data_IF_854657474871
#
_entry.id   IF_854657474871
#
_cell.length_a   1.000
_cell.length_b   1.000
_cell.length_c   1.000
_cell.angle_alpha   90.00
_cell.angle_beta   90.00
_cell.angle_gamma   90.00
#
_symmetry.space_group_name_H-M   'P 1'
#
loop_
_entity.id
_entity.type
_entity.pdbx_description
1 polymer ?
#
# COMPACT_ATOMS: atom_id res chain seq x y z
N UNK A 1 67.89 -94.83 17.55
CA UNK A 1 66.52 -95.60 18.14
C UNK A 1 65.40 -94.36 18.21
N UNK A 2 64.66 -95.16 16.87
CA UNK A 2 62.90 -95.43 17.10
C UNK A 2 62.33 -96.30 18.20
N UNK A 3 61.14 -96.09 18.57
CA UNK A 3 59.90 -95.31 17.58
C UNK A 3 58.71 -95.05 18.38
N UNK A 4 57.92 -94.25 17.99
CA UNK A 4 56.29 -94.44 18.09
C UNK A 4 56.14 -93.81 19.70
N UNK A 5 54.38 -93.26 19.76
CA UNK A 5 53.13 -93.24 18.48
C UNK A 5 52.35 -92.88 19.18
N UNK A 6 51.22 -91.55 18.63
CA UNK A 6 50.03 -91.52 18.26
C UNK A 6 48.85 -91.19 19.61
N UNK A 7 48.20 -90.48 20.29
CA UNK A 7 47.05 -90.33 20.54
C UNK A 7 46.41 -88.95 20.31
N UNK A 8 45.15 -89.34 19.60
CA UNK A 8 43.77 -88.26 19.04
C UNK A 8 43.19 -87.40 20.72
N UNK A 9 42.68 -86.64 20.69
CA UNK A 9 40.53 -86.57 20.82
C UNK A 9 40.28 -86.16 22.25
N UNK A 10 40.01 -84.86 22.22
CA UNK A 10 38.39 -84.75 22.35
C UNK A 10 38.09 -83.88 23.56
N UNK A 11 37.55 -82.85 23.71
CA UNK A 11 36.63 -82.41 24.84
C UNK A 11 36.59 -81.12 26.02
N UNK A 12 36.98 -80.38 25.91
CA UNK A 12 35.66 -78.82 26.55
C UNK A 12 35.90 -78.12 26.19
N UNK A 13 34.49 -77.60 25.45
CA UNK A 13 33.76 -75.74 25.57
C UNK A 13 34.05 -75.52 26.77
N UNK A 14 34.61 -74.29 26.85
CA UNK A 14 33.92 -73.00 28.00
C UNK A 14 35.20 -72.36 28.37
N UNK A 15 34.93 -71.16 27.70
CA UNK A 15 35.29 -69.98 28.72
C UNK A 15 35.31 -68.81 27.90
N UNK A 16 34.48 -68.43 27.63
CA UNK A 16 34.17 -66.34 27.42
C UNK A 16 34.64 -65.84 28.59
N UNK A 17 35.64 -65.00 27.66
CA UNK A 17 36.18 -64.00 28.63
C UNK A 17 35.64 -63.43 28.23
N UNK A 18 35.11 -62.16 29.60
CA UNK A 18 33.77 -61.33 29.25
C UNK A 18 34.64 -59.51 29.14
N UNK A 19 33.74 -59.52 27.72
CA UNK A 19 33.67 -58.10 27.27
C UNK A 19 33.50 -56.92 27.94
N UNK A 20 33.50 -57.37 29.25
CA UNK A 20 32.86 -55.97 30.60
C UNK A 20 33.54 -55.26 31.28
N UNK A 21 35.00 -55.38 31.17
CA UNK A 21 35.92 -55.27 32.21
C UNK A 21 36.90 -53.55 31.60
N UNK A 22 36.73 -53.26 29.95
CA UNK A 22 37.05 -52.01 29.67
C UNK A 22 36.15 -50.76 29.79
N UNK A 23 34.88 -50.97 29.81
CA UNK A 23 33.69 -50.01 29.73
C UNK A 23 33.38 -49.08 31.07
N UNK A 24 33.80 -49.38 32.25
CA UNK A 24 33.67 -48.71 33.11
C UNK A 24 34.22 -47.29 34.37
N UNK A 25 35.66 -47.26 33.20
CA UNK A 25 36.09 -46.70 34.05
C UNK A 25 36.59 -44.96 33.30
N UNK A 26 36.32 -44.78 32.30
CA UNK A 26 36.52 -43.74 31.47
C UNK A 26 35.33 -42.81 30.97
N UNK A 27 34.09 -42.56 31.34
CA UNK A 27 32.97 -41.92 30.78
C UNK A 27 32.72 -40.51 31.48
N UNK A 28 33.33 -40.80 32.99
CA UNK A 28 33.30 -39.89 33.72
C UNK A 28 34.44 -38.40 33.56
N UNK A 29 35.32 -38.99 32.85
CA UNK A 29 36.57 -37.49 32.58
C UNK A 29 36.24 -37.22 31.24
N UNK A 30 35.20 -37.48 30.38
CA UNK A 30 35.02 -36.96 28.97
C UNK A 30 34.08 -35.67 29.18
N UNK A 31 33.28 -35.63 30.00
CA UNK A 31 32.25 -33.89 30.10
C UNK A 31 33.75 -33.05 30.64
N UNK A 32 34.30 -33.15 31.44
CA UNK A 32 35.22 -32.19 32.39
C UNK A 32 36.56 -32.32 31.52
N UNK A 33 37.50 -32.93 30.86
CA UNK A 33 38.02 -32.11 29.88
C UNK A 33 38.28 -31.40 28.83
N UNK A 34 37.13 -31.10 28.68
CA UNK A 34 36.84 -29.86 27.51
C UNK A 34 36.66 -28.50 28.59
N UNK A 35 36.42 -28.62 29.65
CA UNK A 35 35.95 -27.30 30.34
C UNK A 35 37.76 -27.51 31.11
N UNK A 36 38.44 -28.12 31.67
CA UNK A 36 40.08 -28.34 31.93
C UNK A 36 40.78 -27.72 31.01
N UNK A 37 40.51 -28.23 29.59
CA UNK A 37 41.16 -27.60 28.69
C UNK A 37 41.23 -26.02 28.12
N UNK A 38 40.15 -25.46 28.49
CA UNK A 38 39.82 -24.11 28.05
C UNK A 38 40.56 -23.63 29.74
N UNK A 39 39.72 -24.20 31.06
CA UNK A 39 40.77 -23.42 32.10
C UNK A 39 42.59 -23.26 31.77
N UNK A 40 43.05 -24.43 31.34
CA UNK A 40 44.65 -24.53 31.11
C UNK A 40 45.25 -23.47 30.17
N UNK A 41 44.31 -22.91 29.05
CA UNK A 41 44.17 -21.74 28.13
C UNK A 41 43.69 -20.30 28.24
N UNK A 42 42.78 -20.39 29.83
CA UNK A 42 42.32 -18.84 29.95
C UNK A 42 43.28 -17.75 29.75
N UNK A 43 44.09 -17.64 29.80
CA UNK A 43 44.88 -16.46 29.77
C UNK A 43 44.77 -16.00 27.69
N UNK A 44 44.70 -16.96 27.16
CA UNK A 44 45.02 -17.01 25.44
C UNK A 44 43.57 -16.92 25.19
N UNK A 45 42.80 -17.31 25.86
CA UNK A 45 41.34 -16.95 25.89
C UNK A 45 40.79 -15.31 26.06
N UNK A 46 41.50 -14.94 26.73
CA UNK A 46 40.98 -13.67 27.48
C UNK A 46 41.83 -12.73 26.79
N UNK A 47 43.18 -12.58 26.20
CA UNK A 47 43.60 -11.56 25.49
C UNK A 47 43.19 -11.90 23.98
N UNK A 48 42.45 -12.95 23.38
CA UNK A 48 42.06 -13.20 22.45
C UNK A 48 40.55 -12.70 22.09
N UNK A 49 39.73 -12.60 23.33
CA UNK A 49 38.68 -11.99 23.36
C UNK A 49 38.65 -10.30 23.79
N UNK A 50 39.98 -9.95 24.28
CA UNK A 50 40.09 -9.00 24.75
C UNK A 50 40.08 -7.91 23.45
N UNK A 51 40.82 -8.65 22.37
CA UNK A 51 41.61 -8.12 20.97
C UNK A 51 40.36 -8.01 20.16
N UNK A 52 39.50 -8.94 20.37
CA UNK A 52 38.17 -8.83 19.79
C UNK A 52 37.21 -7.52 19.93
N UNK A 53 37.68 -7.53 21.27
CA UNK A 53 36.68 -6.43 21.86
C UNK A 53 37.32 -4.79 21.02
N UNK A 54 38.67 -4.88 21.53
CA UNK A 54 39.37 -3.90 20.54
C UNK A 54 39.07 -3.82 19.31
N UNK A 55 39.34 -4.71 18.42
CA UNK A 55 38.56 -4.55 17.18
C UNK A 55 37.55 -4.01 16.78
N UNK A 56 36.23 -4.52 17.89
CA UNK A 56 35.19 -4.27 17.43
C UNK A 56 34.32 -3.04 18.09
N UNK A 57 35.49 -2.74 18.68
CA UNK A 57 35.11 -1.50 19.34
C UNK A 57 35.85 0.19 18.09
N UNK A 58 36.95 -0.40 17.66
CA UNK A 58 37.52 0.42 16.56
C UNK A 58 36.56 0.53 15.29
N UNK A 59 35.87 -0.64 14.75
CA UNK A 59 35.04 -0.33 13.68
C UNK A 59 33.96 0.03 14.52
N UNK A 60 32.93 -0.36 15.66
CA UNK A 60 31.99 0.60 15.56
C UNK A 60 32.41 2.69 16.07
N UNK A 61 33.37 2.75 16.35
CA UNK A 61 33.62 4.23 15.86
C UNK A 61 34.19 4.44 15.14
N UNK A 62 34.97 3.54 13.70
CA UNK A 62 34.96 4.46 12.63
C UNK A 62 33.83 4.50 11.54
N UNK A 63 32.89 3.65 12.05
CA UNK A 63 31.47 4.00 11.30
C UNK A 63 31.14 5.18 11.64
N UNK A 64 30.13 6.12 10.41
CA UNK A 64 29.65 7.00 10.78
C UNK A 64 28.18 7.21 10.76
N UNK A 65 27.92 8.00 11.82
CA UNK A 65 26.99 8.03 12.95
C UNK A 65 25.35 8.45 11.96
N UNK A 66 24.68 8.02 12.16
CA UNK A 66 23.36 8.49 11.45
C UNK A 66 22.04 8.82 12.34
N UNK A 67 21.63 10.02 11.86
CA UNK A 67 20.48 10.20 13.44
C UNK A 67 19.41 10.50 12.21
N UNK A 68 18.15 9.69 12.64
CA UNK A 68 16.95 9.63 12.46
C UNK A 68 15.92 10.55 13.14
N UNK A 69 14.90 11.05 11.85
CA UNK A 69 14.06 12.15 11.86
C UNK A 69 12.34 11.24 11.70
N UNK A 70 11.09 11.51 11.73
CA UNK A 70 10.07 10.61 12.36
C UNK A 70 9.32 12.24 11.95
N UNK A 71 8.84 12.11 11.24
CA UNK A 71 6.91 12.67 10.70
C UNK A 71 5.78 12.23 10.40
N UNK A 72 4.71 12.13 11.10
CA UNK A 72 3.33 11.04 11.17
C UNK A 72 2.79 12.41 11.02
N UNK A 73 1.76 11.50 9.92
CA UNK A 73 1.14 11.88 8.60
C UNK A 73 -0.55 11.23 8.87
N UNK A 74 -1.31 12.19 9.29
CA UNK A 74 -2.60 11.51 9.04
C UNK A 74 -3.18 11.83 7.70
N UNK A 75 -3.51 10.59 6.71
CA UNK A 75 -4.10 11.52 5.53
C UNK A 75 -6.01 11.21 5.69
N UNK A 76 -6.27 12.21 4.85
CA UNK A 76 -7.48 12.89 4.97
C UNK A 76 -8.47 11.83 5.17
N UNK A 77 -9.29 11.61 6.05
CA UNK A 77 -10.42 10.57 6.06
C UNK A 77 -11.34 11.09 4.86
N UNK A 78 -11.59 10.57 3.90
CA UNK A 78 -12.31 10.54 3.10
C UNK A 78 -14.05 10.31 4.29
N UNK A 79 -14.79 11.23 4.02
CA UNK A 79 -15.96 10.96 4.78
C UNK A 79 -16.88 9.77 4.13
N UNK A 80 -16.52 8.41 5.06
CA UNK A 80 -17.39 6.94 4.43
C UNK A 80 -18.49 7.60 4.20
N UNK A 81 -18.77 7.27 3.26
CA UNK A 81 -20.60 7.42 2.79
C UNK A 81 -21.54 6.18 4.10
N UNK A 82 -22.04 6.87 4.62
CA UNK A 82 -23.21 6.40 5.50
C UNK A 82 -23.46 4.84 5.09
N UNK A 83 -23.77 4.54 3.92
CA UNK A 83 -23.43 2.96 3.08
C UNK A 83 -22.57 2.32 3.39
N UNK A 84 -21.66 2.65 3.87
CA UNK A 84 -20.22 1.81 4.09
C UNK A 84 -20.16 1.75 5.76
N UNK A 85 -20.83 2.16 6.23
CA UNK A 85 -20.86 2.08 7.06
C UNK A 85 -22.07 0.35 7.81
N UNK A 86 -22.89 0.35 6.84
CA UNK A 86 -23.96 -0.49 6.59
C UNK A 86 -23.29 -1.75 5.77
N UNK A 87 -22.29 -1.80 4.90
CA UNK A 87 -21.66 -2.81 4.34
C UNK A 87 -20.42 -3.15 5.89
N UNK A 88 -20.45 -2.77 6.68
CA UNK A 88 -19.64 -3.10 7.92
C UNK A 88 -20.25 -4.03 8.60
N UNK A 89 -21.91 -3.88 8.95
CA UNK A 89 -22.18 -4.54 9.58
C UNK A 89 -22.86 -6.11 8.86
N UNK A 90 -22.53 -6.50 8.17
CA UNK A 90 -22.25 -7.40 6.56
C UNK A 90 -21.13 -7.92 6.62
N UNK A 91 -20.32 -7.28 7.56
CA UNK A 91 -18.58 -7.88 7.79
C UNK A 91 -18.44 -9.15 8.04
N UNK A 92 -19.06 -9.29 8.90
CA UNK A 92 -19.11 -10.78 10.16
C UNK A 92 -19.37 -11.74 8.85
N UNK A 93 -20.29 -11.46 7.73
CA UNK A 93 -20.63 -12.77 6.69
C UNK A 93 -19.82 -12.84 5.62
N UNK A 94 -19.23 -11.82 5.26
CA UNK A 94 -18.40 -11.55 4.30
C UNK A 94 -16.65 -12.16 4.65
N UNK A 95 -16.34 -12.38 5.94
CA UNK A 95 -15.42 -12.75 6.53
C UNK A 95 -15.49 -14.23 6.99
N UNK A 96 -17.24 -14.53 6.92
CA UNK A 96 -16.97 -16.10 7.07
C UNK A 96 -16.85 -16.77 5.60
N UNK A 97 -17.00 -15.86 4.65
CA UNK A 97 -17.12 -16.52 2.73
C UNK A 97 -15.44 -16.60 2.56
N UNK A 98 -14.33 -16.13 3.32
CA UNK A 98 -13.40 -16.31 3.09
C UNK A 98 -12.45 -15.01 2.06
N UNK A 99 -13.41 -14.01 2.10
CA UNK A 99 -13.09 -13.03 1.00
C UNK A 99 -11.89 -11.96 1.80
N UNK A 100 -10.66 -12.57 2.18
CA UNK A 100 -9.91 -11.98 2.99
C UNK A 100 -8.94 -10.68 1.79
N UNK A 101 -9.61 -10.45 0.65
CA UNK A 101 -8.84 -9.26 -0.11
C UNK A 101 -9.88 -8.91 -1.62
N UNK A 102 -10.93 -8.19 -1.31
CA UNK A 102 -11.84 -7.64 -1.84
C UNK A 102 -11.41 -6.71 -2.71
N UNK A 103 -10.26 -6.34 -2.86
CA UNK A 103 -9.69 -5.31 -4.07
C UNK A 103 -10.05 -3.66 -3.37
N UNK A 104 -9.78 -3.66 -2.25
CA UNK A 104 -10.06 -2.12 -1.50
C UNK A 104 -8.91 -1.51 -1.10
N UNK A 105 -8.95 -1.12 -2.46
CA UNK A 105 -7.33 0.10 -2.42
C UNK A 105 -8.05 1.28 -1.08
N UNK A 106 -6.62 0.55 -0.01
CA UNK A 106 -6.68 1.53 0.76
C UNK A 106 -6.24 2.79 0.39
N UNK A 107 -6.65 4.18 0.80
CA UNK A 107 -6.58 5.58 0.19
C UNK A 107 -5.01 5.82 0.71
N UNK A 108 -4.56 5.20 1.64
CA UNK A 108 -3.37 5.15 2.32
C UNK A 108 -2.22 4.28 0.88
N UNK A 109 -2.02 3.87 0.19
CA UNK A 109 -1.39 3.11 -0.50
C UNK A 109 -1.42 4.00 -1.69
N UNK A 110 -1.91 4.81 -2.28
CA UNK A 110 -1.94 5.94 -2.78
C UNK A 110 -0.68 7.17 -2.59
N UNK A 111 -0.83 7.50 -1.41
CA UNK A 111 -0.28 8.10 -0.64
C UNK A 111 1.25 7.74 -0.50
N UNK A 112 1.48 6.23 0.01
CA UNK A 112 3.23 5.95 -0.34
C UNK A 112 3.37 5.76 -1.26
N UNK A 113 2.53 5.25 -2.64
CA UNK A 113 3.09 5.28 -4.14
C UNK A 113 3.70 6.79 -4.65
N UNK A 114 3.17 7.94 -4.17
CA UNK A 114 3.21 9.29 -4.26
C UNK A 114 4.17 10.25 -3.60
N UNK A 115 4.47 9.31 -2.13
CA UNK A 115 6.07 9.81 -1.25
C UNK A 115 7.06 8.82 -2.08
N UNK A 116 7.02 7.60 -2.72
CA UNK A 116 8.07 6.69 -3.58
C UNK A 116 8.16 7.38 -4.89
N UNK A 117 7.33 8.01 -5.77
CA UNK A 117 7.22 8.59 -6.75
C UNK A 117 8.62 9.64 -7.13
N UNK A 118 9.34 9.36 -8.15
CA UNK A 118 10.62 10.04 -8.78
C UNK A 118 10.03 12.02 -8.93
N UNK A 119 8.79 12.23 -9.35
CA UNK A 119 8.56 13.80 -8.62
C UNK A 119 9.04 14.26 -7.12
N UNK A 120 8.37 13.66 -6.45
CA UNK A 120 8.51 13.93 -4.90
C UNK A 120 10.14 13.72 -4.78
N UNK A 121 11.22 12.58 -5.17
CA UNK A 121 12.26 12.46 -5.11
C UNK A 121 13.31 13.70 -5.76
N UNK A 122 13.44 13.71 -7.11
CA UNK A 122 13.67 14.93 -7.90
C UNK A 122 13.41 16.44 -7.28
N UNK A 123 12.48 16.77 -6.35
CA UNK A 123 12.12 17.97 -5.71
C UNK A 123 13.01 18.05 -4.77
N UNK A 124 12.99 16.98 -3.82
CA UNK A 124 13.80 17.25 -2.69
C UNK A 124 15.48 17.07 -2.61
N UNK A 125 15.80 15.99 -3.98
CA UNK A 125 16.98 16.31 -4.57
C UNK A 125 17.57 17.47 -4.68
N UNK A 126 16.83 18.17 -5.25
CA UNK A 126 16.92 19.49 -6.08
C UNK A 126 17.00 20.63 -5.03
N UNK A 127 15.72 20.20 -3.86
CA UNK A 127 15.89 21.60 -2.67
C UNK A 127 16.99 21.46 -1.60
N UNK A 128 17.82 20.37 -1.61
CA UNK A 128 18.60 19.65 -0.81
C UNK A 128 19.74 20.01 -1.15
N UNK A 129 20.01 19.67 -2.74
CA UNK A 129 21.45 19.41 -2.95
C UNK A 129 22.16 18.34 -3.04
N UNK A 130 21.32 17.54 -2.61
CA UNK A 130 21.33 15.85 -2.18
C UNK A 130 22.83 15.35 -3.00
N UNK A 131 22.80 15.62 -4.51
CA UNK A 131 23.91 15.02 -5.35
C UNK A 131 25.16 15.60 -4.36
N UNK A 132 25.01 16.88 -4.20
CA UNK A 132 26.69 17.15 -3.50
C UNK A 132 26.79 16.60 -2.10
N UNK A 133 26.15 16.38 -1.31
CA UNK A 133 25.59 15.80 0.31
C UNK A 133 26.66 14.42 -0.01
N UNK A 134 25.79 13.25 -1.50
CA UNK A 134 26.00 12.14 -1.27
C UNK A 134 27.27 12.02 -2.32
N UNK A 135 27.70 12.70 -2.50
CA UNK A 135 28.97 13.26 -3.28
C UNK A 135 28.61 12.14 -4.42
N UNK A 136 27.43 11.91 -5.48
CA UNK A 136 26.82 11.28 -6.57
C UNK A 136 26.86 12.25 -7.75
N UNK A 137 27.33 11.59 -8.88
CA UNK A 137 27.01 12.48 -10.50
C UNK A 137 26.03 11.99 -10.76
N UNK A 138 25.24 10.80 -10.90
CA UNK A 138 24.08 10.59 -11.26
C UNK A 138 22.89 11.08 -10.11
N UNK A 139 21.87 11.44 -10.57
CA UNK A 139 20.50 11.84 -10.20
C UNK A 139 19.99 10.23 -9.45
N UNK A 140 19.95 9.30 -10.54
CA UNK A 140 19.26 7.86 -10.09
C UNK A 140 20.15 7.42 -8.88
N UNK A 141 21.05 7.51 -8.74
CA UNK A 141 22.00 7.24 -7.53
C UNK A 141 21.70 8.04 -6.43
N UNK A 142 21.20 9.65 -6.30
CA UNK A 142 20.92 10.42 -5.86
C UNK A 142 19.80 9.83 -4.86
N UNK A 143 18.46 9.19 -5.50
CA UNK A 143 17.08 8.81 -5.68
C UNK A 143 17.06 7.22 -4.48
N UNK A 144 17.86 6.56 -5.38
CA UNK A 144 18.47 5.34 -5.20
C UNK A 144 18.44 5.20 -3.62
N UNK A 145 19.90 6.58 -3.31
CA UNK A 145 20.31 6.59 -2.16
C UNK A 145 19.30 7.32 -1.03
N UNK A 146 18.40 8.23 -1.33
CA UNK A 146 17.44 9.26 -0.60
C UNK A 146 16.23 7.86 -0.32
N UNK A 147 15.99 6.71 -1.05
CA UNK A 147 15.14 5.86 -0.61
C UNK A 147 15.86 4.56 -0.19
N UNK A 148 17.18 4.12 -0.01
CA UNK A 148 17.48 3.79 1.00
C UNK A 148 17.74 3.93 2.42
N UNK A 149 18.00 5.61 2.62
CA UNK A 149 17.93 6.28 4.01
C UNK A 149 16.19 6.82 4.51
N UNK A 150 15.04 6.41 3.86
CA UNK A 150 13.75 7.13 3.97
C UNK A 150 13.19 6.00 4.19
N UNK A 151 12.15 4.87 5.39
CA UNK A 151 11.64 4.43 5.90
C UNK A 151 10.23 4.92 5.83
N UNK A 152 9.24 4.72 5.24
CA UNK A 152 7.96 5.23 5.33
C UNK A 152 6.76 3.24 5.33
N UNK A 153 6.47 3.69 7.11
CA UNK A 153 5.72 2.93 7.27
C UNK A 153 4.09 3.00 7.81
N UNK A 154 2.97 2.30 7.22
CA UNK A 154 1.79 2.47 7.66
C UNK A 154 1.20 1.66 8.98
N UNK A 155 0.93 2.49 10.16
CA UNK A 155 0.58 2.05 11.64
C UNK A 155 -0.21 1.30 11.32
N UNK A 156 -0.76 0.82 12.10
CA UNK A 156 -2.28 -0.12 12.56
C UNK A 156 -3.62 0.97 12.71
N UNK A 157 -3.12 2.30 12.96
CA UNK A 157 -4.09 3.19 13.43
C UNK A 157 -4.10 4.26 11.83
N UNK A 158 -3.61 3.72 11.02
CA UNK A 158 -3.86 4.16 9.61
C UNK A 158 -2.96 5.30 9.68
N UNK A 159 -1.79 5.86 10.43
CA UNK A 159 -1.03 7.07 10.57
C UNK A 159 -0.04 6.61 9.52
N UNK A 160 0.89 7.76 8.73
CA UNK A 160 1.76 7.17 7.75
C UNK A 160 2.68 8.11 8.66
N UNK A 161 3.87 6.83 8.40
CA UNK A 161 5.04 7.56 9.09
C UNK A 161 6.36 7.39 8.49
N UNK A 162 7.18 8.67 8.34
CA UNK A 162 8.08 8.97 7.22
C UNK A 162 9.09 9.00 8.04
N UNK A 163 10.50 7.94 7.70
CA UNK A 163 11.67 8.18 9.25
C UNK A 163 12.60 8.32 8.03
N UNK A 164 13.44 9.39 8.17
CA UNK A 164 14.92 10.16 7.02
C UNK A 164 16.07 10.11 8.26
N UNK A 165 17.08 8.85 7.68
CA UNK A 165 18.19 8.94 8.59
C UNK A 165 19.01 9.20 7.41
N UNK A 166 19.77 10.51 8.24
CA UNK A 166 21.26 11.11 7.55
C UNK A 166 21.96 11.62 8.57
N UNK A 167 23.50 11.70 8.31
CA UNK A 167 25.11 12.21 9.23
C UNK A 167 24.23 13.26 9.52
N UNK A 168 24.00 14.32 8.94
CA UNK A 168 23.42 15.52 9.91
C UNK A 168 22.01 15.53 9.87
N UNK A 169 21.95 16.28 11.00
CA UNK A 169 20.71 16.06 12.27
C UNK A 169 19.95 17.34 11.51
N UNK A 170 20.43 18.48 11.06
CA UNK A 170 19.61 19.40 10.57
C UNK A 170 19.03 18.90 9.27
N UNK A 171 19.54 18.17 8.79
CA UNK A 171 19.57 17.62 7.02
C UNK A 171 18.19 16.65 7.21
N UNK A 172 18.43 15.77 8.22
CA UNK A 172 17.80 14.75 8.58
C UNK A 172 16.31 15.00 9.02
N UNK A 173 16.00 16.07 10.11
CA UNK A 173 15.00 16.86 9.78
C UNK A 173 14.06 17.93 8.99
N UNK A 174 15.15 18.38 8.19
CA UNK A 174 14.56 19.41 7.48
C UNK A 174 14.03 18.59 5.90
N UNK A 175 14.48 17.51 5.64
CA UNK A 175 14.48 16.75 5.04
C UNK A 175 13.00 15.88 4.65
N UNK A 176 12.32 15.87 5.94
CA UNK A 176 11.84 14.68 7.23
C UNK A 176 9.77 16.09 7.19
N UNK A 177 10.57 17.25 7.58
CA UNK A 177 10.02 18.55 7.03
C UNK A 177 9.16 18.55 5.73
N UNK A 178 10.66 18.55 4.73
CA UNK A 178 10.18 18.91 3.28
C UNK A 178 9.55 17.70 2.43
N UNK A 179 9.33 16.83 3.21
CA UNK A 179 8.92 15.72 2.39
C UNK A 179 7.40 15.34 3.01
N UNK A 180 6.68 15.67 3.69
CA UNK A 180 5.37 16.30 4.19
C UNK A 180 4.69 17.52 3.11
N UNK A 181 5.56 18.39 3.02
CA UNK A 181 4.86 19.69 2.64
C UNK A 181 5.10 19.35 0.67
N UNK A 182 6.18 18.56 0.55
CA UNK A 182 6.25 18.44 -1.15
C UNK A 182 5.34 17.24 -1.41
N UNK A 183 4.64 16.56 -0.34
CA UNK A 183 3.87 15.71 -0.84
C UNK A 183 2.17 16.26 -0.81
N UNK A 184 2.22 17.33 -0.11
CA UNK A 184 0.48 18.21 0.16
C UNK A 184 0.47 19.41 -1.09
N UNK A 185 1.83 19.37 -1.37
CA UNK A 185 2.14 20.70 -2.75
C UNK A 185 1.28 18.90 -4.19
N UNK A 186 2.24 18.00 -3.79
CA UNK A 186 2.01 17.07 -5.23
C UNK A 186 0.45 16.95 -5.10
N UNK A 187 0.09 16.31 -3.69
CA UNK A 187 -1.58 16.51 -3.73
C UNK A 187 -2.14 16.67 -4.37
N UNK A 188 -2.10 18.51 -3.76
CA UNK A 188 -2.88 19.65 -3.93
C UNK A 188 -3.07 19.95 -5.84
N UNK A 189 -1.64 19.68 -6.26
CA UNK A 189 -1.49 19.03 -7.69
C UNK A 189 -2.38 18.41 -8.62
N UNK A 190 -2.20 16.88 -7.89
CA UNK A 190 -2.66 16.27 -8.87
C UNK A 190 -4.07 15.60 -8.27
N UNK A 191 -5.02 16.54 -7.20
CA UNK A 191 -6.34 16.26 -6.75
C UNK A 191 -7.05 16.74 -8.01
N UNK A 192 -7.34 16.31 -8.81
CA UNK A 192 -8.11 15.82 -9.58
C UNK A 192 -9.53 15.25 -8.62
N UNK A 193 -9.98 15.61 -7.64
CA UNK A 193 -11.11 14.93 -7.17
C UNK A 193 -12.13 14.62 -7.60
N UNK A 194 -13.09 13.76 -6.99
CA UNK A 194 -14.16 13.39 -7.82
C UNK A 194 -15.38 14.11 -7.78
N UNK A 195 -15.42 15.11 -6.43
CA UNK A 195 -15.92 16.55 -6.58
C UNK A 195 -15.35 17.47 -7.67
N UNK A 196 -14.43 17.44 -7.61
CA UNK A 196 -13.71 18.46 -9.13
C UNK A 196 -14.30 18.39 -10.45
N UNK A 197 -14.11 16.86 -10.56
CA UNK A 197 -14.57 16.28 -11.90
C UNK A 197 -16.47 16.54 -11.70
N UNK A 198 -16.91 16.13 -11.23
CA UNK A 198 -18.61 16.10 -10.93
C UNK A 198 -18.94 18.00 -11.43
N UNK A 199 -18.39 18.59 -10.66
CA UNK A 199 -17.97 19.98 -10.91
C UNK A 199 -18.02 20.46 -12.16
N UNK A 200 -16.66 19.93 -12.80
CA UNK A 200 -16.75 20.61 -14.32
C UNK A 200 -17.80 19.62 -15.18
N UNK A 201 -18.30 18.58 -14.96
CA UNK A 201 -19.37 17.89 -15.69
C UNK A 201 -20.35 18.51 -15.65
N UNK A 202 -20.99 19.41 -14.62
CA UNK A 202 -22.63 19.92 -14.39
C UNK A 202 -22.21 21.63 -14.91
N UNK A 203 -20.88 21.97 -14.78
CA UNK A 203 -20.78 23.41 -15.66
C UNK A 203 -20.46 23.54 -17.06
N UNK A 204 -20.10 22.49 -17.90
CA UNK A 204 -20.12 22.02 -19.09
C UNK A 204 -21.70 22.03 -19.29
N UNK A 205 -22.70 21.03 -19.06
CA UNK A 205 -24.28 21.26 -18.63
C UNK A 205 -24.62 22.36 -18.85
N UNK A 206 -24.73 22.97 -17.62
CA UNK A 206 -25.35 24.12 -17.35
C UNK A 206 -25.22 25.34 -18.79
N UNK A 207 -23.75 25.31 -18.89
CA UNK A 207 -23.26 25.71 -20.73
C UNK A 207 -24.07 25.22 -21.74
N UNK A 208 -24.31 23.91 -21.64
CA UNK A 208 -24.73 23.53 -23.19
C UNK A 208 -26.56 23.92 -23.15
N UNK A 209 -27.03 24.00 -21.69
CA UNK A 209 -28.42 23.85 -21.55
C UNK A 209 -28.91 25.47 -21.64
N UNK A 210 -27.81 26.10 -21.53
CA UNK A 210 -28.23 27.49 -21.08
C UNK A 210 -27.72 27.95 -22.66
N UNK A 211 -26.75 27.53 -24.12
CA UNK A 211 -26.98 28.06 -25.05
C UNK A 211 -28.15 27.54 -25.62
N UNK A 212 -28.97 26.08 -25.45
CA UNK A 212 -30.20 25.79 -26.06
C UNK A 212 -31.26 26.76 -25.35
N UNK A 213 -31.09 26.89 -24.52
CA UNK A 213 -32.27 27.59 -24.15
C UNK A 213 -32.23 28.65 -24.62
N UNK A 214 -31.72 29.04 -25.22
CA UNK A 214 -31.85 31.06 -25.61
C UNK A 214 -31.95 30.99 -27.43
N UNK A 215 -31.17 29.58 -28.14
CA UNK A 215 -32.21 29.21 -28.79
C UNK A 215 -33.39 28.96 -29.34
N UNK A 216 -33.92 28.13 -28.01
CA UNK A 216 -35.61 28.18 -28.04
C UNK A 216 -36.42 29.03 -27.82
N UNK A 217 -35.94 29.93 -26.76
CA UNK A 217 -36.38 31.66 -26.67
C UNK A 217 -36.58 32.53 -28.03
N UNK A 218 -35.20 32.75 -29.20
CA UNK A 218 -35.25 32.72 -30.43
C UNK A 218 -36.50 32.31 -31.73
N UNK A 219 -36.44 30.79 -31.09
CA UNK A 219 -37.01 30.10 -31.97
C UNK A 219 -38.52 30.54 -31.91
N UNK A 220 -38.92 30.59 -30.20
CA UNK A 220 -40.32 30.92 -29.74
C UNK A 220 -40.72 32.48 -30.11
N UNK A 221 -39.93 33.32 -30.37
CA UNK A 221 -39.79 34.69 -30.60
C UNK A 221 -40.76 35.01 -32.10
N UNK A 222 -39.29 34.16 -33.10
CA UNK A 222 -39.89 33.97 -34.26
C UNK A 222 -41.64 33.42 -34.38
N UNK A 223 -41.55 32.56 -33.90
CA UNK A 223 -42.86 31.87 -34.06
C UNK A 223 -44.27 32.74 -33.24
N UNK A 224 -44.02 33.85 -32.63
CA UNK A 224 -44.53 34.50 -31.48
C UNK A 224 -45.25 35.78 -32.60
N UNK A 225 -44.20 36.27 -33.25
CA UNK A 225 -44.19 37.30 -34.79
C UNK A 225 -44.64 36.74 -36.00
N UNK A 226 -44.52 35.29 -36.21
CA UNK A 226 -45.67 34.98 -37.48
C UNK A 226 -46.90 34.21 -37.04
N UNK A 227 -47.38 34.32 -35.73
CA UNK A 227 -48.67 33.43 -35.68
C UNK A 227 -49.73 34.17 -34.59
N UNK A 228 -49.35 35.61 -34.22
CA UNK A 228 -49.96 36.73 -33.85
C UNK A 228 -51.64 36.43 -32.89
N UNK A 229 -51.25 34.70 -32.40
CA UNK A 229 -52.39 34.51 -31.63
C UNK A 229 -51.85 34.49 -30.78
N UNK A 230 -52.81 35.15 -29.26
CA UNK A 230 -52.54 35.20 -27.91
C UNK A 230 -53.88 34.56 -27.37
N UNK A 231 -53.91 33.76 -26.71
CA UNK A 231 -54.85 32.93 -25.59
C UNK A 231 -54.62 31.43 -25.16
N UNK A 232 -54.17 30.77 -23.91
CA UNK A 232 -53.75 29.53 -24.08
C UNK A 232 -54.77 29.94 -22.64
N UNK A 233 -55.80 29.05 -23.06
CA UNK A 233 -56.72 28.93 -21.27
C UNK A 233 -56.12 28.12 -20.43
N UNK A 234 -55.96 28.73 -19.29
CA UNK A 234 -55.16 28.45 -18.07
C UNK A 234 -55.16 27.32 -17.32
N UNK A 235 -56.24 26.20 -17.60
CA UNK A 235 -56.15 24.63 -17.50
C UNK A 235 -55.37 23.62 -18.05
N UNK A 236 -55.07 24.13 -19.35
CA UNK A 236 -53.85 23.34 -20.37
C UNK A 236 -52.52 23.74 -19.62
N UNK A 237 -52.29 25.46 -19.57
CA UNK A 237 -50.95 25.59 -19.16
C UNK A 237 -50.76 24.83 -17.96
N UNK A 238 -51.36 24.86 -17.05
CA UNK A 238 -51.05 24.10 -15.56
C UNK A 238 -50.49 22.46 -16.19
N UNK A 239 -51.43 22.01 -16.75
CA UNK A 239 -51.35 20.58 -16.90
C UNK A 239 -49.68 20.59 -17.62
N UNK A 240 -49.55 21.24 -18.63
CA UNK A 240 -48.31 21.49 -19.35
C UNK A 240 -47.01 21.42 -18.48
N UNK A 241 -47.41 22.77 -17.93
CA UNK A 241 -45.96 23.15 -17.21
C UNK A 241 -46.31 21.62 -15.68
N UNK A 242 -46.72 21.39 -15.59
CA UNK A 242 -46.45 19.73 -14.62
C UNK A 242 -46.09 18.67 -15.39
N UNK A 243 -46.08 18.74 -16.83
CA UNK A 243 -45.28 17.69 -17.51
C UNK A 243 -44.05 17.64 -17.71
N UNK A 244 -43.84 19.38 -18.14
CA UNK A 244 -42.43 20.08 -18.49
C UNK A 244 -41.59 19.52 -17.46
N UNK A 245 -42.04 19.69 -16.32
CA UNK A 245 -41.33 20.03 -14.77
C UNK A 245 -41.21 18.56 -14.61
N UNK A 246 -41.72 17.67 -14.45
CA UNK A 246 -41.32 15.81 -14.62
C UNK A 246 -40.59 15.29 -15.63
N UNK A 247 -40.77 15.98 -16.33
CA UNK A 247 -39.68 15.74 -18.01
C UNK A 247 -38.41 15.85 -18.03
N UNK A 248 -38.08 17.49 -17.34
CA UNK A 248 -37.16 18.00 -17.09
C UNK A 248 -36.77 17.39 -15.49
N UNK A 249 -36.67 17.07 -14.67
CA UNK A 249 -36.91 16.19 -13.71
C UNK A 249 -35.88 14.87 -13.98
N UNK A 250 -36.92 13.60 -14.83
CA UNK A 250 -36.33 13.18 -15.71
C UNK A 250 -35.28 12.83 -15.82
N UNK A 251 -34.83 14.01 -17.60
CA UNK A 251 -33.47 14.51 -17.96
C UNK A 251 -32.61 14.38 -16.94
N UNK A 252 -32.63 15.17 -16.10
CA UNK A 252 -31.57 15.75 -15.24
C UNK A 252 -31.35 14.77 -14.56
N UNK A 253 -32.33 13.84 -14.20
CA UNK A 253 -31.97 12.52 -13.09
C UNK A 253 -31.24 11.65 -14.05
N UNK A 254 -31.05 11.45 -15.78
CA UNK A 254 -30.66 10.89 -16.50
C UNK A 254 -29.05 11.34 -16.54
N UNK A 255 -28.89 12.82 -16.68
CA UNK A 255 -27.54 13.76 -16.55
C UNK A 255 -26.81 13.44 -15.50
N UNK A 256 -27.64 13.01 -13.97
CA UNK A 256 -26.78 12.57 -12.68
C UNK A 256 -25.98 11.78 -13.31
N UNK A 257 -27.26 10.53 -13.63
CA UNK A 257 -26.66 9.25 -13.74
C UNK A 257 -25.13 9.03 -14.99
N UNK A 258 -25.76 9.72 -15.98
CA UNK A 258 -24.54 9.83 -16.71
C UNK A 258 -23.46 10.34 -16.21
N UNK A 259 -23.43 11.56 -15.33
CA UNK A 259 -22.25 12.01 -14.66
C UNK A 259 -21.93 10.89 -13.85
N UNK A 260 -22.45 9.95 -12.97
CA UNK A 260 -22.41 9.30 -11.65
C UNK A 260 -21.46 8.16 -12.59
N UNK A 261 -21.99 7.76 -13.64
CA UNK A 261 -20.92 6.73 -14.54
C UNK A 261 -20.03 6.84 -14.77
N UNK A 262 -19.24 7.99 -15.22
CA UNK A 262 -18.09 8.69 -15.61
C UNK A 262 -16.97 8.35 -14.41
N UNK A 263 -17.85 8.59 -12.90
CA UNK A 263 -16.72 8.88 -12.13
C UNK A 263 -16.64 7.42 -11.06
N UNK A 264 -18.17 6.26 -11.65
CA UNK A 264 -18.24 5.34 -9.92
C UNK A 264 -18.88 4.23 -10.78
N UNK A 265 -17.80 3.17 -10.16
CA UNK A 265 -18.14 1.69 -10.73
C UNK A 265 -19.71 1.17 -10.66
N UNK A 266 -19.75 0.34 -11.57
CA UNK A 266 -21.33 -0.17 -11.51
C UNK A 266 -21.68 -0.79 -10.35
N UNK A 267 -21.22 -1.21 -9.40
CA UNK A 267 -22.01 -1.82 -8.46
C UNK A 267 -21.71 -0.59 -6.87
N UNK A 268 -21.34 0.69 -7.25
CA UNK A 268 -21.99 1.90 -6.24
C UNK A 268 -23.04 1.95 -5.52
N UNK A 269 -23.56 1.57 -4.65
CA UNK A 269 -25.28 1.62 -3.71
C UNK A 269 -25.77 3.10 -4.44
N UNK A 270 -24.58 4.11 -4.53
CA UNK A 270 -25.46 5.61 -4.46
C UNK A 270 -25.88 5.41 -5.94
N UNK A 271 -25.43 4.83 -6.99
CA UNK A 271 -25.89 4.54 -8.63
C UNK A 271 -26.92 3.77 -8.71
N UNK A 272 -27.28 3.08 -8.18
CA UNK A 272 -28.14 2.01 -7.98
C UNK A 272 -29.41 2.43 -7.79
N UNK A 273 -29.37 3.02 -6.18
CA UNK A 273 -30.46 3.87 -5.99
C UNK A 273 -30.66 5.17 -6.85
N UNK A 274 -30.36 5.82 -7.85
CA UNK A 274 -29.79 6.91 -8.45
C UNK A 274 -30.93 6.23 -9.99
N UNK A 275 -30.53 4.70 -10.46
CA UNK A 275 -31.30 4.27 -11.07
C UNK A 275 -32.33 4.05 -10.72
N UNK A 276 -32.78 3.46 -9.73
CA UNK A 276 -34.47 2.91 -9.21
C UNK A 276 -35.18 4.62 -9.01
N UNK A 277 -34.84 5.15 -8.80
CA UNK A 277 -35.57 6.89 -9.07
C UNK A 277 -35.84 6.97 -10.44
N UNK A 278 -34.74 7.22 -11.66
CA UNK A 278 -35.34 7.10 -12.40
C UNK A 278 -36.27 6.10 -13.26
N UNK A 279 -36.13 4.70 -12.81
CA UNK A 279 -37.43 3.82 -13.30
C UNK A 279 -38.82 4.66 -12.54
N UNK A 280 -38.83 5.00 -11.36
CA UNK A 280 -39.99 5.64 -10.35
C UNK A 280 -40.23 7.11 -11.35
N UNK A 281 -39.62 7.60 -11.65
CA UNK A 281 -40.01 8.68 -12.36
C UNK A 281 -40.62 8.68 -13.92
N UNK A 282 -39.40 7.82 -14.47
CA UNK A 282 -40.28 7.23 -15.90
C UNK A 282 -41.77 6.88 -15.75
N UNK A 283 -41.82 5.77 -14.56
CA UNK A 283 -42.95 5.45 -14.93
C UNK A 283 -43.86 6.48 -13.84
N UNK A 284 -44.61 7.39 -13.83
CA UNK A 284 -44.66 8.68 -13.45
C UNK A 284 -44.94 9.50 -14.84
N UNK A 285 -44.11 9.66 -15.55
CA UNK A 285 -44.20 10.29 -16.97
C UNK A 285 -45.24 9.58 -17.76
N UNK A 286 -44.72 8.42 -17.86
CA UNK A 286 -45.91 7.64 -18.55
C UNK A 286 -47.22 7.49 -18.55
N UNK A 287 -47.43 7.32 -16.85
CA UNK A 287 -48.89 7.53 -16.38
C UNK A 287 -49.44 8.41 -16.48
N UNK A 288 -48.28 10.21 -16.52
CA UNK A 288 -49.14 11.15 -17.27
C UNK A 288 -49.68 11.63 -18.84
N UNK A 289 -48.87 10.59 -19.46
CA UNK A 289 -48.81 10.68 -20.82
C UNK A 289 -49.89 9.59 -21.69
N UNK A 290 -50.19 8.47 -20.90
CA UNK A 290 -51.08 7.68 -21.47
C UNK A 290 -52.66 7.77 -20.48
N UNK A 291 -52.75 8.49 -19.59
CA UNK A 291 -53.73 8.74 -18.67
C UNK A 291 -54.29 7.17 -17.91
N UNK A 292 -53.64 6.53 -17.29
CA UNK A 292 -54.03 5.18 -16.72
C UNK A 292 -54.54 5.39 -15.39
N UNK A 293 -55.90 5.30 -15.53
CA UNK A 293 -56.96 5.53 -13.70
C UNK A 293 -58.02 6.75 -13.49
N UNK A 294 -58.57 7.35 -14.74
CA UNK A 294 -58.67 8.98 -14.67
C UNK A 294 -58.61 9.78 -14.05
N UNK A 295 -56.98 9.80 -13.97
CA UNK A 295 -56.04 10.81 -13.97
C UNK A 295 -56.33 11.74 -15.50
N UNK A 296 -56.51 12.75 -15.32
CA UNK A 296 -55.89 13.89 -16.31
C UNK A 296 -55.05 13.77 -17.11
N UNK A 297 -55.18 13.33 -18.82
CA UNK A 297 -53.53 13.04 -19.54
C UNK A 297 -53.20 14.28 -20.27
N UNK A 298 -52.16 14.23 -20.79
CA UNK A 298 -52.31 15.36 -21.60
C UNK A 298 -52.66 14.63 -23.04
N UNK A 299 -52.90 13.20 -23.67
CA UNK A 299 -53.65 12.65 -24.62
C UNK A 299 -55.37 13.40 -24.33
N UNK A 300 -55.83 13.46 -23.21
CA UNK A 300 -56.68 13.86 -23.33
C UNK A 300 -56.99 15.63 -23.48
N UNK A 301 -56.24 16.63 -23.37
CA UNK A 301 -56.34 18.02 -23.64
C UNK A 301 -56.31 18.09 -24.95
N UNK A 302 -58.03 18.91 -25.18
CA UNK A 302 -58.97 18.83 -26.79
C UNK A 302 -57.92 19.83 -26.82
N UNK A 303 -57.30 19.04 -28.19
CA UNK A 303 -56.56 19.76 -29.10
C UNK A 303 -57.39 20.16 -30.35
N UNK A 304 -58.59 19.81 -30.23
CA UNK A 304 -59.83 19.84 -31.55
C UNK A 304 -59.38 21.20 -31.85
N UNK A 305 -59.82 22.36 -31.70
CA UNK A 305 -60.38 23.54 -31.64
C UNK A 305 -58.92 24.46 -31.49
N UNK A 306 -57.59 23.98 -31.39
CA UNK A 306 -57.02 24.81 -31.68
C UNK A 306 -56.09 24.98 -32.77
N UNK A 307 -56.17 26.25 -33.10
CA UNK A 307 -55.27 26.77 -34.62
C UNK A 307 -54.45 26.25 -34.69
N UNK A 308 -53.61 25.54 -36.10
CA UNK A 308 -52.36 25.00 -36.51
C UNK A 308 -51.56 26.37 -35.78
N UNK A 309 -51.29 27.45 -36.23
CA UNK A 309 -50.32 27.95 -35.86
C UNK A 309 -50.10 28.58 -33.81
N UNK A 310 -51.59 28.21 -33.05
CA UNK A 310 -51.67 27.95 -31.96
C UNK A 310 -50.76 26.85 -31.34
N UNK A 311 -51.19 25.45 -32.14
CA UNK A 311 -50.33 24.48 -32.14
C UNK A 311 -48.63 24.58 -31.90
N UNK A 312 -48.32 25.08 -33.01
CA UNK A 312 -46.71 25.53 -33.36
C UNK A 312 -46.69 26.26 -32.39
N UNK A 313 -47.02 27.51 -31.63
CA UNK A 313 -46.56 28.24 -30.43
C UNK A 313 -46.25 27.61 -29.30
N UNK A 314 -47.54 26.68 -29.30
CA UNK A 314 -47.29 25.92 -28.08
C UNK A 314 -46.39 25.22 -27.82
N UNK A 315 -46.09 24.19 -29.21
CA UNK A 315 -45.06 23.29 -29.04
C UNK A 315 -43.36 24.05 -28.54
N UNK A 316 -43.35 25.23 -29.23
CA UNK A 316 -42.26 25.95 -28.97
C UNK A 316 -42.21 26.34 -27.45
N UNK A 317 -43.06 26.92 -26.85
CA UNK A 317 -43.34 27.63 -25.25
C UNK A 317 -42.79 26.26 -24.75
N UNK A 318 -43.74 25.29 -24.52
CA UNK A 318 -42.98 23.96 -24.31
C UNK A 318 -41.36 23.50 -24.45
N UNK A 319 -40.88 23.47 -25.04
CA UNK A 319 -39.35 23.34 -25.45
C UNK A 319 -38.52 24.88 -24.20
N UNK A 320 -38.89 25.73 -24.68
CA UNK A 320 -38.28 27.01 -24.00
C UNK A 320 -38.54 26.54 -21.87
N UNK A 321 -40.06 26.03 -21.71
CA UNK A 321 -40.14 25.51 -20.32
C UNK A 321 -39.40 24.66 -20.04
N UNK A 322 -39.29 23.62 -20.75
CA UNK A 322 -38.30 22.31 -20.63
C UNK A 322 -36.76 22.84 -20.00
N UNK A 323 -36.61 23.62 -21.00
CA UNK A 323 -35.30 24.17 -21.28
C UNK A 323 -34.71 24.53 -19.86
N UNK A 324 -35.44 25.42 -19.95
CA UNK A 324 -35.88 26.38 -18.49
C UNK A 324 -35.78 26.19 -17.16
N UNK A 325 -36.43 24.80 -17.14
CA UNK A 325 -36.64 24.13 -15.74
C UNK A 325 -35.18 23.17 -15.53
N UNK A 326 -35.03 22.55 -16.43
CA UNK A 326 -33.41 21.64 -16.83
C UNK A 326 -32.54 22.79 -16.55
N UNK A 327 -32.15 23.97 -17.16
CA UNK A 327 -30.86 24.80 -16.77
C UNK A 327 -31.03 25.52 -15.44
N UNK A 328 -32.55 25.59 -14.75
CA UNK A 328 -32.45 25.97 -13.22
C UNK A 328 -32.02 24.36 -12.38
N UNK A 329 -32.45 22.97 -12.69
CA UNK A 329 -32.16 21.96 -11.77
C UNK A 329 -31.02 21.89 -12.31
N UNK A 330 -29.99 21.58 -13.36
CA UNK A 330 -28.47 21.50 -13.46
C UNK A 330 -27.64 22.44 -12.97
N UNK A 331 -28.57 24.24 -12.87
CA UNK A 331 -27.54 24.96 -12.26
C UNK A 331 -27.55 24.69 -10.61
N UNK A 332 -28.69 24.18 -10.03
CA UNK A 332 -29.18 23.89 -8.33
C UNK A 332 -27.91 22.91 -8.44
N UNK A 333 -28.04 21.78 -9.44
CA UNK A 333 -26.64 20.54 -9.34
C UNK A 333 -25.45 20.82 -8.99
N UNK A 334 -24.79 22.50 -9.72
CA UNK A 334 -23.53 22.73 -10.21
C UNK A 334 -23.36 23.22 -8.47
N UNK A 335 -24.26 24.00 -8.21
CA UNK A 335 -24.26 24.81 -7.08
C UNK A 335 -23.99 23.97 -5.99
N UNK A 336 -24.12 23.17 -5.66
CA UNK A 336 -24.19 21.63 -4.79
C UNK A 336 -22.78 21.36 -4.86
N UNK A 337 -22.67 20.63 -6.38
CA UNK A 337 -21.64 20.30 -6.45
C UNK A 337 -20.34 20.90 -6.51
N UNK A 338 -20.15 22.47 -6.39
CA UNK A 338 -19.30 23.39 -5.78
C UNK A 338 -19.26 23.40 -4.67
N UNK A 339 -20.01 23.64 -3.96
CA UNK A 339 -20.02 23.44 -2.26
C UNK A 339 -19.28 21.83 -1.90
N UNK A 340 -19.39 20.80 -2.57
CA UNK A 340 -18.75 19.34 -2.23
C UNK A 340 -17.29 19.43 -2.61
N UNK A 341 -17.11 20.29 -3.99
CA UNK A 341 -15.33 20.33 -4.08
C UNK A 341 -14.72 21.59 -2.88
N UNK A 342 -15.57 22.85 -2.60
CA UNK A 342 -15.06 23.59 -1.45
C UNK A 342 -14.83 22.26 0.09
N UNK A 343 -15.94 21.70 0.15
CA UNK A 343 -15.62 20.84 1.02
C UNK A 343 -14.82 19.55 1.06
N UNK A 344 -14.19 19.17 0.47
CA UNK A 344 -13.10 18.21 -0.62
C UNK A 344 -11.79 18.90 0.05
N UNK A 345 -11.57 19.33 1.03
CA UNK A 345 -10.49 19.71 1.48
C UNK A 345 -9.17 18.01 1.40
N UNK A 346 -9.03 17.75 0.52
CA UNK A 346 -7.62 17.06 0.51
C UNK A 346 -6.20 17.70 1.20
N UNK A 347 -6.61 18.15 2.69
CA UNK A 347 -5.66 18.48 3.36
C UNK A 347 -5.10 17.52 3.82
N UNK A 348 -3.85 16.73 3.52
CA UNK A 348 -2.92 15.77 4.26
C UNK A 348 -2.49 16.87 5.97
N UNK A 349 -2.90 16.02 6.85
CA UNK A 349 -2.64 17.34 7.89
C UNK A 349 -1.38 16.37 8.76
N UNK A 350 -0.14 17.37 9.12
CA UNK A 350 0.75 16.84 9.93
C UNK A 350 -0.06 16.40 11.12
N UNK A 351 0.04 15.18 12.01
CA UNK A 351 0.08 14.83 13.44
C UNK A 351 1.06 15.24 14.16
N UNK A 352 2.32 14.58 13.52
CA UNK A 352 3.54 15.15 14.49
C UNK A 352 5.08 16.14 13.16
N UNK A 353 4.95 17.24 13.71
CA UNK A 353 6.11 17.45 13.08
C UNK A 353 7.80 16.81 13.53
N UNK A 354 8.59 17.24 12.39
CA UNK A 354 9.80 16.34 12.81
C UNK A 354 10.87 17.31 13.57
N UNK A 355 11.58 16.44 15.09
CA UNK A 355 12.35 16.96 16.17
C UNK A 355 13.35 17.12 15.36
N UNK A 356 14.80 17.69 16.16
CA UNK A 356 16.18 17.47 15.71
C UNK A 356 16.51 16.39 16.90
N UNK A 357 16.80 15.19 15.83
CA UNK A 357 17.08 14.05 16.50
C UNK A 357 18.39 14.31 17.70
N UNK A 358 18.30 13.98 18.52
CA UNK A 358 19.13 14.18 20.18
C UNK A 358 19.99 12.80 20.15
N UNK A 359 19.41 11.52 19.27
CA UNK A 359 20.45 10.49 19.72
C UNK A 359 20.62 9.80 18.14
N UNK A 360 21.64 9.43 18.20
CA UNK A 360 21.85 8.35 16.89
C UNK A 360 21.33 7.28 16.73
N UNK A 361 20.74 6.96 15.82
CA UNK A 361 20.14 5.55 14.93
C UNK A 361 20.82 4.37 14.64
N UNK A 362 22.28 4.52 13.65
CA UNK A 362 23.16 4.20 13.67
C UNK A 362 24.84 4.28 13.58
N UNK A 363 25.27 3.44 13.67
CA UNK A 363 25.57 1.95 14.87
C UNK A 363 24.89 1.82 15.91
N UNK A 364 24.25 0.79 16.59
CA UNK A 364 24.23 0.47 17.59
C UNK A 364 25.39 0.03 18.12
N UNK A 365 26.41 0.73 18.89
CA UNK A 365 27.71 0.26 19.06
C UNK A 365 28.00 -0.38 20.35
N UNK A 366 26.91 -0.16 21.08
CA UNK A 366 27.09 -1.53 22.11
C UNK A 366 26.56 -3.13 22.01
N UNK A 367 25.79 -3.22 20.74
CA UNK A 367 25.24 -4.43 19.81
C UNK A 367 26.53 -4.79 18.93
N UNK A 368 27.21 -4.46 18.31
CA UNK A 368 28.32 -4.05 17.59
C UNK A 368 29.49 -4.85 18.51
N UNK A 369 29.66 -4.39 19.51
CA UNK A 369 30.57 -4.41 20.43
C UNK A 369 30.41 -6.08 21.40
N UNK A 370 29.05 -6.43 21.72
CA UNK A 370 28.25 -7.47 21.92
C UNK A 370 28.63 -8.81 20.92
N UNK A 371 28.25 -8.32 19.70
CA UNK A 371 28.23 -9.24 18.64
C UNK A 371 29.87 -10.01 18.77
N UNK A 372 30.87 -8.43 18.54
CA UNK A 372 32.17 -8.69 18.31
C UNK A 372 32.92 -9.78 19.21
N UNK A 373 32.70 -9.75 20.50
CA UNK A 373 32.69 -9.85 21.74
C UNK A 373 32.36 -11.72 21.95
N UNK A 374 31.24 -11.75 20.85
CA UNK A 374 30.68 -13.28 21.49
C UNK A 374 31.12 -14.10 19.79
N UNK A 375 31.53 -13.90 19.26
CA UNK A 375 32.24 -13.83 18.27
C UNK A 375 33.77 -14.49 18.39
N UNK A 376 34.63 -13.56 18.59
CA UNK A 376 35.73 -13.42 19.58
C UNK A 376 35.97 -14.67 20.33
N UNK A 377 35.32 -14.93 21.43
CA UNK A 377 35.11 -16.10 22.46
C UNK A 377 34.45 -17.48 21.21
N UNK A 378 33.78 -17.33 20.44
CA UNK A 378 33.50 -19.00 20.02
C UNK A 378 35.16 -19.13 19.19
N UNK A 379 35.35 -18.09 18.42
CA UNK A 379 36.38 -18.06 17.49
C UNK A 379 38.22 -18.81 18.45
N UNK A 380 37.75 -18.14 19.48
CA UNK A 380 39.01 -18.74 20.78
C UNK A 380 38.64 -20.10 21.26
N UNK A 381 37.88 -20.41 21.49
CA UNK A 381 37.44 -21.44 21.75
C UNK A 381 37.59 -22.47 21.37
N UNK A 382 37.02 -22.23 19.46
CA UNK A 382 37.50 -23.36 18.56
C UNK A 382 38.72 -23.45 18.13
N UNK A 383 39.83 -22.21 18.06
CA UNK A 383 41.21 -22.27 18.19
C UNK A 383 41.65 -23.27 19.48
N UNK A 384 41.45 -23.32 19.89
CA UNK A 384 42.04 -23.85 21.35
C UNK A 384 41.52 -25.27 21.44
N UNK A 385 40.61 -25.84 21.07
CA UNK A 385 40.53 -27.09 20.47
C UNK A 385 41.33 -27.43 19.66
N UNK A 386 40.92 -26.96 18.77
CA UNK A 386 41.47 -27.37 17.28
C UNK A 386 43.73 -27.21 17.21
N UNK A 387 44.11 -26.45 18.21
CA UNK A 387 45.18 -26.18 18.56
C UNK A 387 45.91 -26.83 19.38
N UNK A 388 44.94 -27.32 20.67
CA UNK A 388 44.72 -28.71 21.20
C UNK A 388 45.53 -30.22 20.75
N UNK A 389 43.97 -30.78 19.49
CA UNK A 389 44.04 -31.75 18.46
C UNK A 389 45.21 -31.72 18.16
N UNK A 390 45.77 -30.74 17.21
CA UNK A 390 47.12 -30.60 16.49
C UNK A 390 48.21 -31.35 17.33
N UNK A 391 48.63 -30.57 18.50
CA UNK A 391 49.59 -31.12 20.03
C UNK A 391 49.37 -32.67 19.98
N UNK A 392 48.22 -32.89 20.19
CA UNK A 392 48.20 -34.29 20.71
C UNK A 392 48.11 -35.14 19.28
N UNK A 393 47.77 -34.85 18.47
CA UNK A 393 48.46 -35.63 16.97
C UNK A 393 49.78 -35.76 17.01
N UNK A 394 50.53 -34.80 17.56
CA UNK A 394 51.97 -35.04 17.49
C UNK A 394 52.91 -36.10 18.59
N UNK A 395 52.22 -36.52 20.20
CA UNK A 395 52.39 -37.24 20.74
C UNK A 395 51.86 -38.66 20.65
N UNK A 396 50.44 -39.10 19.78
CA UNK A 396 50.39 -40.00 19.76
C UNK A 396 50.24 -40.33 18.22
N UNK A 397 51.18 -41.74 17.73
CA UNK A 397 50.91 -42.18 16.61
C UNK A 397 49.81 -42.66 15.70
N UNK A 398 48.45 -42.68 17.02
CA UNK A 398 47.06 -43.42 16.31
C UNK A 398 46.22 -42.08 15.94
N UNK A 399 46.52 -41.29 16.33
CA UNK A 399 45.56 -40.04 16.15
C UNK A 399 46.16 -39.48 14.82
N UNK A 400 47.31 -39.57 14.17
CA UNK A 400 47.44 -39.71 12.78
C UNK A 400 46.85 -39.72 11.84
N UNK A 401 46.20 -40.92 12.03
CA UNK A 401 45.50 -42.15 11.22
C UNK A 401 44.26 -41.62 11.32
N UNK A 402 43.38 -40.77 12.62
CA UNK A 402 42.98 -40.33 12.28
C UNK A 402 42.24 -38.84 11.49
N UNK A 403 43.11 -37.89 12.00
CA UNK A 403 43.25 -36.88 11.03
C UNK A 403 43.68 -37.07 9.57
N UNK A 404 44.08 -38.45 9.08
CA UNK A 404 44.52 -38.58 8.20
C UNK A 404 42.60 -39.16 7.35
N UNK A 405 41.98 -39.59 8.06
CA UNK A 405 40.69 -40.49 7.61
C UNK A 405 39.85 -39.06 7.57
N UNK A 406 39.85 -37.75 8.53
CA UNK A 406 39.36 -36.88 8.41
C UNK A 406 39.56 -36.41 7.23
N UNK A 407 40.63 -36.08 7.15
CA UNK A 407 41.15 -35.38 4.98
C UNK A 407 40.53 -35.66 4.70
N UNK A 408 40.43 -37.24 4.57
CA UNK A 408 39.99 -38.24 3.52
C UNK A 408 38.73 -38.10 2.90
N UNK A 409 37.67 -38.14 4.71
CA UNK A 409 36.46 -37.40 4.27
C UNK A 409 36.02 -36.26 3.96
N UNK A 410 37.12 -35.33 4.09
CA UNK A 410 36.45 -33.72 3.89
C UNK A 410 36.66 -33.98 2.19
N UNK A 411 38.06 -34.84 1.71
CA UNK A 411 37.79 -34.05 0.21
C UNK A 411 37.63 -35.32 -0.62
N UNK A 412 37.35 -36.49 -0.04
CA UNK A 412 37.12 -37.55 -0.64
C UNK A 412 35.54 -37.27 -1.74
N UNK A 413 35.00 -36.13 -1.42
CA UNK A 413 33.95 -36.16 -1.98
C UNK A 413 33.95 -35.38 -3.42
N UNK A 414 34.85 -35.07 -4.12
CA UNK A 414 34.92 -34.22 -5.16
C UNK A 414 35.75 -34.83 -6.63
N UNK A 415 36.08 -36.18 -6.46
CA UNK A 415 36.82 -36.92 -7.62
C UNK A 415 35.45 -38.10 -7.91
N UNK A 416 34.97 -38.20 -8.82
CA UNK A 416 34.62 -39.24 -9.44
C UNK A 416 35.79 -40.32 -10.44
N UNK A 417 35.35 -41.52 -10.27
CA UNK A 417 35.38 -42.60 -10.81
C UNK A 417 35.77 -42.36 -12.71
N UNK A 418 36.66 -42.43 -12.31
CA UNK A 418 37.23 -43.30 -14.09
C UNK A 418 38.35 -44.11 -14.43
N UNK A 419 39.92 -44.21 -13.62
CA UNK A 419 41.03 -44.27 -14.22
C UNK A 419 41.49 -45.63 -12.82
N UNK A 420 40.86 -46.81 -12.93
CA UNK A 420 41.44 -47.96 -12.35
C UNK A 420 41.21 -48.74 -13.09
N UNK A 421 41.19 -49.51 -14.45
CA UNK A 421 41.40 -50.48 -15.16
C UNK A 421 42.15 -50.04 -16.01
N UNK A 422 43.45 -50.28 -16.45
CA UNK A 422 44.41 -50.80 -17.57
C UNK A 422 46.21 -50.90 -16.60
#
# INVERSE_FOLDING_TARGET
>A
MTPQENKESRLHVSEEIPLASVYNGEERRHFLEPFILLAKRKLFISYFVLGSIAVSAAVAFLLPTYYKSNVKLLPPQQTQSIATAMLGQLGPLIAAAGGKDLGLRNSNDVYISMLHSRTLADVLIDKHSLMAHYHVKLRQKARDRLDDLTDITVGKDGVISISVEDRDRALAKDLADDYWKELQKLSKSLAVTDASRRRKFFEDEVKITSDQLADAEIVLKKTMESTGIIHLEDQSRSMLDAYEKLRAEVTAQEVQIQAMRSFATPENPDLIRAEQELVALRGQLQKFEHGQGGTPSIANVPLQNVPSAGLEYIRKLRDVKYRETLYELLAKQLEIARIDEAKDSSIIQPLDTPELPERHSWPMRGLLIAIGTVLGLLIAVIWVYVSESIARAKEDPLYLAGLQMLKMYLFKGSKSMKDFIT
#
